data_IF_975608039109
#
_entry.id   IF_975608039109
#
_cell.length_a   1.000
_cell.length_b   1.000
_cell.length_c   1.000
_cell.angle_alpha   90.00
_cell.angle_beta   90.00
_cell.angle_gamma   90.00
#
_symmetry.space_group_name_H-M   'P 1'
#
loop_
_entity.id
_entity.type
_entity.pdbx_description
1 polymer ?
#
# COMPACT_ATOMS: atom_id res chain seq x y z
N UNK A 1 -9.52 10.40 -1.46
CA UNK A 1 -8.42 9.80 -0.35
C UNK A 1 -9.26 8.92 0.66
N UNK A 2 -9.33 7.84 0.51
CA UNK A 2 -9.58 6.98 2.23
C UNK A 2 -8.20 5.94 2.63
N UNK A 3 -7.79 5.79 3.57
CA UNK A 3 -6.64 6.00 4.04
C UNK A 3 -6.71 4.50 5.35
N UNK A 4 -6.72 3.18 4.60
CA UNK A 4 -7.39 2.05 5.52
C UNK A 4 -5.37 1.45 5.82
N UNK A 5 -5.35 1.71 6.89
CA UNK A 5 -4.04 0.57 7.41
C UNK A 5 -4.58 -0.81 6.95
N UNK A 6 -3.90 -1.85 6.07
CA UNK A 6 -4.10 -3.28 6.21
C UNK A 6 -2.66 -3.94 6.86
N UNK A 7 -2.81 -5.00 7.61
CA UNK A 7 -1.55 -5.78 7.63
C UNK A 7 -1.52 -7.07 6.42
N UNK A 8 -0.45 -6.69 5.94
CA UNK A 8 0.28 -7.74 5.02
C UNK A 8 1.50 -8.64 5.45
N UNK A 9 1.47 -9.34 4.96
CA UNK A 9 3.13 -9.74 4.47
C UNK A 9 3.97 -8.99 3.94
N UNK A 10 4.83 -8.73 4.36
CA UNK A 10 5.80 -7.53 3.83
C UNK A 10 7.04 -8.64 3.24
N UNK A 11 7.14 -8.21 1.96
CA UNK A 11 8.74 -9.15 1.67
C UNK A 11 9.88 -8.97 1.59
N UNK A 12 10.03 -7.72 2.13
CA UNK A 12 11.39 -7.16 2.62
C UNK A 12 11.52 -7.44 4.19
N UNK A 13 10.25 -7.11 5.05
CA UNK A 13 10.50 -7.32 6.71
C UNK A 13 10.63 -8.69 6.85
N UNK A 14 9.89 -9.52 5.60
CA UNK A 14 9.56 -11.11 5.93
C UNK A 14 9.21 -11.59 7.20
N UNK A 15 8.00 -10.49 7.56
CA UNK A 15 6.79 -10.84 8.75
C UNK A 15 5.73 -10.12 8.28
N UNK A 16 4.70 -10.24 8.84
CA UNK A 16 3.18 -9.46 8.78
C UNK A 16 3.48 -7.96 9.23
N UNK A 17 3.49 -6.84 8.63
CA UNK A 17 3.60 -5.66 8.72
C UNK A 17 1.99 -4.52 8.42
N UNK A 18 2.17 -3.59 9.19
CA UNK A 18 0.78 -2.54 8.84
C UNK A 18 1.49 -2.24 7.48
N UNK A 19 0.96 -1.69 6.73
CA UNK A 19 0.98 -1.22 5.22
C UNK A 19 -0.36 -0.26 5.21
N UNK A 20 -0.02 1.01 4.52
CA UNK A 20 -0.52 2.32 4.62
C UNK A 20 -1.14 2.12 3.06
N UNK A 21 -2.51 1.99 3.14
CA UNK A 21 -3.27 1.96 1.95
C UNK A 21 -3.80 3.45 1.60
N UNK A 22 -3.31 3.74 0.66
CA UNK A 22 -4.29 5.04 0.11
C UNK A 22 -4.62 4.97 -0.90
N UNK A 23 -6.10 4.85 -1.26
CA UNK A 23 -7.06 5.01 -2.13
C UNK A 23 -7.81 6.41 -2.55
N UNK A 24 -7.18 6.37 -4.15
CA UNK A 24 -7.88 7.63 -4.68
C UNK A 24 -8.31 7.22 -5.86
N UNK A 25 -9.32 8.32 -6.77
CA UNK A 25 -10.23 7.89 -7.65
C UNK A 25 -9.22 7.21 -8.67
N UNK A 26 -7.83 7.33 -9.10
CA UNK A 26 -7.38 6.95 -10.17
C UNK A 26 -6.14 6.30 -9.71
N UNK A 27 -5.78 6.41 -8.41
CA UNK A 27 -4.73 5.68 -8.13
C UNK A 27 -4.77 4.71 -6.51
N UNK A 28 -3.73 3.90 -6.56
CA UNK A 28 -3.67 3.25 -5.38
C UNK A 28 -2.42 2.79 -4.51
N UNK A 29 -2.04 3.64 -3.63
CA UNK A 29 -0.95 3.35 -2.64
C UNK A 29 -0.83 2.50 -1.93
N UNK A 30 0.20 1.67 -1.77
CA UNK A 30 0.39 0.60 -0.48
C UNK A 30 1.95 1.12 -0.04
N UNK A 31 1.59 1.67 1.10
CA UNK A 31 3.29 2.11 2.06
C UNK A 31 3.13 1.28 3.22
N UNK A 32 4.37 0.17 2.72
CA UNK A 32 4.90 -0.76 4.08
C UNK A 32 5.26 0.69 5.22
N UNK A 33 4.94 0.13 6.56
CA UNK A 33 4.98 1.06 7.45
C UNK A 33 7.08 0.79 8.14
N UNK A 34 6.75 -0.43 8.23
CA UNK A 34 7.93 -1.06 8.62
C UNK A 34 9.59 -0.67 8.00
N UNK A 35 9.31 -0.97 6.49
CA UNK A 35 10.37 -0.55 5.44
C UNK A 35 10.30 0.42 4.33
N UNK A 36 9.20 1.16 5.08
CA UNK A 36 8.64 2.26 3.75
C UNK A 36 8.54 1.68 2.23
N UNK A 37 8.45 0.45 1.99
CA UNK A 37 8.50 0.28 0.62
C UNK A 37 6.96 0.56 0.10
N UNK A 38 6.99 1.42 -0.99
CA UNK A 38 5.91 1.99 -1.58
C UNK A 38 5.88 1.01 -2.94
N UNK A 39 4.11 0.77 -3.12
CA UNK A 39 3.43 -0.06 -4.36
C UNK A 39 2.52 1.10 -4.66
N UNK A 40 2.49 1.84 -5.45
CA UNK A 40 1.57 2.22 -6.65
C UNK A 40 1.24 1.61 -7.30
N UNK A 41 -0.29 1.60 -7.92
CA UNK A 41 -0.67 1.26 -8.80
C UNK A 41 -1.97 2.12 -9.39
N UNK A 42 -1.45 2.41 -10.36
CA UNK A 42 -2.30 3.54 -11.18
C UNK A 42 -3.60 2.40 -11.77
N UNK A 43 -4.71 2.84 -11.49
CA UNK A 43 -5.78 2.35 -11.81
C UNK A 43 -6.22 3.05 -13.59
N UNK A 44 -5.63 2.51 -14.57
CA UNK A 44 -5.78 2.65 -16.28
C UNK A 44 -7.22 3.18 -16.42
N UNK A 45 -7.77 3.89 -16.50
CA UNK A 45 -9.02 4.24 -16.87
C UNK A 45 -8.94 4.59 -18.23
N UNK A 46 -8.63 3.46 -19.27
CA UNK A 46 -9.39 3.34 -20.56
C UNK A 46 -10.98 2.67 -21.00
#
# INVERSE_FOLDING_TARGET
>A
MIELPKSLYCEHCKKETEHKVREDALEIEYTCKECNNQLEIVKSFF
#
